data_IF_947551067649
#
_entry.id   IF_947551067649
#
_cell.length_a   1.000
_cell.length_b   1.000
_cell.length_c   1.000
_cell.angle_alpha   90.00
_cell.angle_beta   90.00
_cell.angle_gamma   90.00
#
_symmetry.space_group_name_H-M   'P 1'
#
loop_
_entity.id
_entity.type
_entity.pdbx_description
1 polymer ?
#
# COMPACT_ATOMS: atom_id res chain seq x y z
N UNK A 1 -11.83 -27.20 -17.59
CA UNK A 1 -12.50 -25.72 -17.64
C UNK A 1 -13.57 -25.27 -16.96
N UNK A 2 -13.84 -24.83 -16.42
CA UNK A 2 -14.30 -24.56 -14.97
C UNK A 2 -15.77 -23.02 -15.54
N UNK A 3 -14.71 -22.89 -16.59
CA UNK A 3 -15.76 -22.02 -17.17
C UNK A 3 -15.54 -22.17 -18.46
N UNK A 4 -16.83 -22.35 -19.13
CA UNK A 4 -16.72 -22.56 -20.27
C UNK A 4 -16.90 -21.32 -21.33
N UNK A 5 -15.96 -19.96 -21.29
CA UNK A 5 -16.10 -19.09 -21.59
C UNK A 5 -15.44 -18.78 -23.18
N UNK A 6 -15.70 -18.25 -24.09
CA UNK A 6 -15.09 -18.11 -25.32
C UNK A 6 -14.12 -17.36 -25.20
N UNK A 7 -13.14 -17.85 -26.04
CA UNK A 7 -11.61 -17.64 -25.81
C UNK A 7 -11.50 -16.15 -25.95
N UNK A 8 -12.41 -15.05 -27.25
CA UNK A 8 -12.91 -14.13 -27.32
C UNK A 8 -13.00 -13.11 -26.23
N UNK A 9 -13.80 -13.59 -25.29
CA UNK A 9 -14.22 -12.54 -23.93
C UNK A 9 -13.36 -12.64 -22.95
N UNK A 10 -12.21 -13.18 -22.98
CA UNK A 10 -11.05 -13.28 -22.48
C UNK A 10 -9.95 -11.73 -22.45
N UNK A 11 -9.97 -11.92 -24.02
CA UNK A 11 -8.99 -10.85 -24.50
C UNK A 11 -9.67 -9.53 -24.81
N UNK A 12 -10.89 -9.32 -24.67
CA UNK A 12 -11.73 -7.85 -23.81
C UNK A 12 -11.18 -7.51 -22.34
N UNK A 13 -11.06 -8.66 -21.44
CA UNK A 13 -11.11 -8.23 -19.66
C UNK A 13 -9.80 -8.20 -20.08
N UNK A 14 -8.51 -9.09 -20.48
CA UNK A 14 -7.33 -7.99 -20.72
C UNK A 14 -6.45 -7.21 -20.89
N UNK A 15 -7.76 -6.27 -21.69
CA UNK A 15 -7.92 -4.50 -22.36
C UNK A 15 -7.48 -4.01 -20.83
N UNK A 16 -8.48 -4.10 -19.69
CA UNK A 16 -8.05 -3.52 -18.59
C UNK A 16 -7.91 -4.07 -17.26
N UNK A 17 -6.82 -5.20 -17.22
CA UNK A 17 -6.36 -6.01 -16.67
C UNK A 17 -5.40 -5.19 -15.83
N UNK A 18 -4.20 -3.98 -16.09
CA UNK A 18 -3.20 -3.76 -15.61
C UNK A 18 -3.73 -2.55 -14.34
N UNK A 19 -5.27 -2.16 -14.84
CA UNK A 19 -5.85 -0.81 -13.95
C UNK A 19 -6.61 -2.03 -12.61
N UNK A 20 -7.20 -2.75 -13.16
CA UNK A 20 -7.76 -3.98 -12.04
C UNK A 20 -6.46 -4.59 -11.12
N UNK A 21 -5.30 -4.80 -11.39
CA UNK A 21 -4.08 -5.22 -11.16
C UNK A 21 -3.41 -4.15 -10.05
N UNK A 22 -3.70 -3.13 -10.27
CA UNK A 22 -2.87 -1.94 -9.59
C UNK A 22 -4.30 -1.67 -8.72
N UNK A 23 -5.48 -1.76 -8.61
CA UNK A 23 -6.67 -1.95 -7.84
C UNK A 23 -6.51 -3.06 -6.39
N UNK A 24 -6.29 -4.30 -7.22
CA UNK A 24 -5.50 -5.14 -6.28
C UNK A 24 -4.66 -5.25 -5.37
N UNK A 25 -3.73 -4.44 -5.97
CA UNK A 25 -2.34 -4.19 -5.26
C UNK A 25 -2.32 -3.15 -4.22
N UNK A 26 -3.22 -1.52 -4.72
CA UNK A 26 -3.38 -0.87 -3.79
C UNK A 26 -4.54 -1.27 -2.61
N UNK A 27 -5.64 -2.22 -2.83
CA UNK A 27 -6.44 -2.76 -1.65
C UNK A 27 -6.14 -3.59 -1.20
N UNK A 28 -4.56 -4.88 -1.31
CA UNK A 28 -4.15 -5.50 -0.07
C UNK A 28 -3.05 -4.44 0.66
N UNK A 29 -2.84 -3.60 0.14
CA UNK A 29 -1.42 -2.71 0.87
C UNK A 29 -2.16 -1.76 1.63
N UNK A 30 -3.40 -1.78 1.12
CA UNK A 30 -4.60 -0.89 2.32
C UNK A 30 -5.31 -1.47 3.32
N UNK A 31 -5.61 -2.67 3.02
CA UNK A 31 -5.98 -3.49 4.00
C UNK A 31 -4.87 -4.14 4.86
N UNK A 32 -3.75 -4.38 4.54
CA UNK A 32 -2.61 -4.18 5.57
C UNK A 32 -2.46 -3.62 6.77
N UNK A 33 -2.66 -2.08 6.58
CA UNK A 33 -2.40 -1.01 7.57
C UNK A 33 -3.80 -0.96 8.08
N UNK A 34 -4.79 -1.00 7.62
CA UNK A 34 -6.76 -0.85 8.02
C UNK A 34 -6.87 -1.90 9.42
N UNK A 35 -6.51 -3.18 8.51
CA UNK A 35 -7.11 -4.51 9.44
C UNK A 35 -6.38 -4.39 11.30
N UNK A 36 -5.19 -4.33 11.54
CA UNK A 36 -4.80 -3.93 12.74
C UNK A 36 -4.79 -3.00 13.59
N UNK A 37 -5.48 -1.87 12.82
CA UNK A 37 -6.30 -0.59 13.52
C UNK A 37 -7.57 -1.12 13.87
N UNK A 38 -7.94 -1.77 12.77
CA UNK A 38 -9.41 -1.75 13.51
C UNK A 38 -9.87 -3.06 14.57
N UNK A 39 -8.52 -4.37 14.54
CA UNK A 39 -8.54 -4.95 15.34
C UNK A 39 -8.20 -4.49 17.16
N UNK A 40 -6.70 -3.56 16.89
CA UNK A 40 -6.74 -3.20 17.76
C UNK A 40 -7.75 -1.92 18.65
N UNK A 41 -8.49 -1.44 17.90
CA UNK A 41 -9.61 -0.72 18.30
C UNK A 41 -10.87 -1.62 19.14
N UNK A 42 -11.08 -2.64 18.28
CA UNK A 42 -11.98 -3.51 18.71
C UNK A 42 -11.68 -4.22 20.23
N UNK A 43 -10.11 -4.66 20.58
CA UNK A 43 -9.82 -5.27 21.63
C UNK A 43 -9.03 -4.57 22.47
N UNK A 44 -9.85 -2.55 22.64
CA UNK A 44 -8.96 -1.86 23.13
C UNK A 44 -7.90 -1.26 23.70
N UNK A 45 -7.34 -1.73 22.89
CA UNK A 45 -5.75 -1.77 23.07
C UNK A 45 -4.80 -0.87 21.91
N UNK A 46 -5.83 0.07 20.94
CA UNK A 46 -5.52 1.15 20.32
C UNK A 46 -5.54 1.69 21.59
N UNK A 47 -3.76 2.73 21.41
CA UNK A 47 -3.37 4.23 21.70
C UNK A 47 -4.02 5.26 20.77
N UNK A 48 -5.10 5.91 21.29
CA UNK A 48 -5.71 6.77 20.75
C UNK A 48 -5.34 8.08 20.59
N UNK A 49 -4.19 8.66 21.79
CA UNK A 49 -3.31 9.69 21.83
C UNK A 49 -2.12 9.67 20.41
N UNK A 50 -1.49 8.54 20.31
CA UNK A 50 -0.78 8.37 19.18
C UNK A 50 -1.06 8.50 17.77
N UNK A 51 -2.82 7.88 17.78
CA UNK A 51 -3.53 7.77 16.47
C UNK A 51 -3.50 9.08 15.82
N UNK A 52 -4.36 9.99 16.82
CA UNK A 52 -4.88 11.19 16.58
C UNK A 52 -3.79 12.24 16.32
N UNK A 53 -2.84 12.16 16.62
CA UNK A 53 -1.99 12.59 16.81
C UNK A 53 -0.76 12.81 15.37
N UNK A 54 -1.02 11.34 15.24
CA UNK A 54 -0.19 10.85 13.60
C UNK A 54 -0.38 11.83 12.46
N UNK A 55 0.67 11.80 11.57
CA UNK A 55 0.73 13.25 10.40
C UNK A 55 1.31 12.14 9.22
N UNK A 56 0.79 12.52 8.18
CA UNK A 56 1.26 12.12 6.94
C UNK A 56 2.79 12.25 6.71
N UNK A 57 3.59 11.59 5.93
CA UNK A 57 4.94 11.89 5.57
C UNK A 57 4.59 13.32 4.48
N UNK A 58 5.30 14.82 4.15
CA UNK A 58 4.88 15.24 3.28
C UNK A 58 5.23 14.88 1.57
N UNK A 59 4.16 14.87 1.09
CA UNK A 59 3.97 14.57 -0.17
C UNK A 59 4.48 15.43 -1.39
N UNK A 60 4.87 16.46 -1.13
CA UNK A 60 5.55 18.26 -2.02
C UNK A 60 6.80 18.64 -1.48
N UNK A 61 7.31 17.13 -0.80
CA UNK A 61 9.14 17.81 -0.70
C UNK A 61 9.91 17.11 -1.75
N UNK A 62 10.29 18.07 -2.61
CA UNK A 62 11.19 17.12 -3.72
C UNK A 62 12.29 16.59 -3.16
N UNK A 63 12.68 15.59 -2.41
CA UNK A 63 13.73 14.97 -1.84
C UNK A 63 13.93 14.18 -3.01
N UNK A 64 14.88 14.87 -3.85
CA UNK A 64 15.72 13.99 -4.41
C UNK A 64 16.32 12.43 -4.77
N UNK A 65 15.92 12.03 -5.68
CA UNK A 65 16.18 10.74 -6.23
C UNK A 65 17.58 10.21 -5.62
N UNK A 66 17.75 9.14 -4.55
CA UNK A 66 19.16 8.49 -4.47
C UNK A 66 20.37 9.38 -4.61
N UNK A 67 20.64 9.48 -3.55
CA UNK A 67 22.33 9.48 -3.42
C UNK A 67 22.29 8.13 -2.57
N UNK A 68 22.93 6.96 -2.87
CA UNK A 68 23.48 5.86 -2.30
C UNK A 68 24.51 6.16 -1.37
N UNK A 69 24.63 5.14 0.01
CA UNK A 69 25.81 4.92 0.88
C UNK A 69 27.05 5.98 0.44
N UNK A 70 27.36 6.37 1.69
CA UNK A 70 28.58 7.23 2.02
C UNK A 70 28.78 8.55 2.65
N UNK A 71 28.90 8.66 4.02
CA UNK A 71 30.19 8.52 4.69
C UNK A 71 29.81 8.50 6.35
N UNK A 72 30.17 7.72 6.72
CA UNK A 72 31.48 8.03 7.89
C UNK A 72 31.54 8.72 8.52
N UNK A 73 30.51 9.14 9.79
CA UNK A 73 31.04 9.92 10.85
C UNK A 73 29.61 10.15 11.39
N UNK A 74 29.66 9.10 12.62
CA UNK A 74 29.56 8.61 13.73
C UNK A 74 30.83 7.77 14.52
N UNK A 75 31.28 7.75 13.90
CA UNK A 75 32.68 7.15 14.90
C UNK A 75 33.13 8.24 14.78
N UNK A 76 33.23 9.30 15.70
CA UNK A 76 34.29 10.06 16.87
C UNK A 76 33.35 10.38 17.61
#
# INVERSE_FOLDING_TARGET
STLGLPLEGVGLLMAIDPIIDMMRTATNVAGQALVPVIVAAREKILDHTAYENASSSPIDDPTEARTEDEKVLVAA
#
